data_IF_836132692121
#
_entry.id   IF_836132692121
#
_cell.length_a   1.000
_cell.length_b   1.000
_cell.length_c   1.000
_cell.angle_alpha   90.00
_cell.angle_beta   90.00
_cell.angle_gamma   90.00
#
_symmetry.space_group_name_H-M   'P 1'
#
loop_
_entity.id
_entity.type
_entity.pdbx_description
1 polymer ?
#
# COMPACT_ATOMS: atom_id res chain seq x y z
N UNK A 1 -10.50 2.11 -28.76
CA UNK A 1 -10.81 2.48 -27.57
C UNK A 1 -9.74 1.64 -26.70
N UNK A 2 -8.73 2.74 -26.14
CA UNK A 2 -7.72 2.32 -25.61
C UNK A 2 -7.66 1.99 -23.72
N UNK A 3 -7.86 0.32 -23.39
CA UNK A 3 -8.18 0.79 -21.24
C UNK A 3 -6.87 1.20 -21.19
N UNK A 4 -6.64 1.89 -20.61
CA UNK A 4 -5.50 2.47 -19.99
C UNK A 4 -5.50 1.38 -18.37
N UNK A 5 -5.28 0.13 -17.86
CA UNK A 5 -5.12 -0.38 -16.61
C UNK A 5 -3.78 0.46 -16.48
N UNK A 6 -4.56 1.31 -15.49
CA UNK A 6 -3.30 2.24 -14.23
C UNK A 6 -3.55 1.76 -12.88
N UNK A 7 -3.28 0.63 -13.10
CA UNK A 7 -3.47 -0.02 -11.16
C UNK A 7 -2.32 0.79 -10.36
N UNK A 8 -2.74 1.54 -9.77
CA UNK A 8 -1.72 1.95 -8.27
C UNK A 8 -1.92 0.29 -7.71
N UNK A 9 -0.76 -0.26 -7.39
CA UNK A 9 -0.34 -1.00 -6.76
C UNK A 9 -0.37 -0.55 -5.36
N UNK A 10 -0.81 -0.48 -4.41
CA UNK A 10 -1.01 -0.83 -2.55
C UNK A 10 -0.02 -1.67 -3.13
N UNK A 11 1.54 -1.36 -2.39
CA UNK A 11 2.61 -2.20 -2.33
C UNK A 11 2.30 -2.82 -0.85
N UNK A 12 1.21 -4.07 -0.84
CA UNK A 12 1.17 -5.09 0.41
C UNK A 12 2.69 -5.51 0.17
N UNK A 13 3.60 -5.45 1.54
CA UNK A 13 4.33 -6.77 1.61
C UNK A 13 3.50 -7.52 3.12
N UNK A 14 4.04 -8.58 2.76
CA UNK A 14 3.60 -9.73 3.96
C UNK A 14 5.30 -9.81 4.17
N UNK A 15 5.51 -9.53 5.48
CA UNK A 15 6.56 -9.67 6.36
C UNK A 15 6.83 -10.86 6.36
N UNK A 16 8.12 -11.27 5.86
CA UNK A 16 9.04 -12.24 6.32
C UNK A 16 9.94 -11.55 7.58
N UNK A 17 9.67 -12.06 8.91
CA UNK A 17 10.38 -10.97 9.92
C UNK A 17 11.79 -12.26 9.47
N UNK A 18 13.03 -11.48 8.39
CA UNK A 18 14.14 -12.06 9.18
C UNK A 18 14.60 -11.58 10.32
N UNK A 19 15.05 -12.53 11.46
CA UNK A 19 15.78 -11.68 12.33
C UNK A 19 16.65 -10.70 12.29
N UNK A 20 16.91 -9.82 12.79
CA UNK A 20 18.30 -8.86 12.85
C UNK A 20 19.38 -9.67 12.53
N UNK A 21 20.04 -10.21 11.63
CA UNK A 21 21.45 -9.84 11.46
C UNK A 21 21.88 -8.84 10.98
N UNK A 22 22.82 -8.14 11.69
CA UNK A 22 23.75 -7.23 11.73
C UNK A 22 24.54 -7.21 10.46
N UNK A 23 23.97 -6.43 9.01
CA UNK A 23 24.79 -5.98 8.23
C UNK A 23 26.81 -6.17 8.66
N UNK A 24 26.79 -7.21 7.12
CA UNK A 24 28.45 -7.28 7.28
C UNK A 24 29.09 -6.03 6.62
N UNK A 25 29.91 -4.93 6.71
CA UNK A 25 30.98 -4.48 6.03
C UNK A 25 31.26 -4.76 4.72
N UNK A 26 31.52 -3.85 3.88
CA UNK A 26 31.68 -4.21 2.55
C UNK A 26 32.96 -4.69 2.51
N UNK A 27 33.06 -5.65 1.14
CA UNK A 27 34.68 -5.48 0.71
C UNK A 27 34.11 -5.69 -0.19
N UNK A 28 34.53 -5.36 -1.70
CA UNK A 28 35.30 -4.87 -3.38
C UNK A 28 35.68 -6.03 -4.11
N UNK A 29 35.68 -7.25 -5.03
CA UNK A 29 36.51 -7.20 -5.90
C UNK A 29 35.97 -7.63 -7.16
N UNK A 30 36.27 -7.06 -8.92
CA UNK A 30 35.94 -7.33 -9.47
C UNK A 30 36.27 -8.77 -10.27
N UNK A 31 35.16 -9.26 -11.36
CA UNK A 31 36.01 -9.72 -12.15
C UNK A 31 34.86 -10.29 -13.22
N UNK A 32 35.35 -10.29 -14.50
CA UNK A 32 34.17 -10.73 -15.64
C UNK A 32 33.72 -12.12 -15.48
N UNK A 33 32.76 -12.28 -16.48
CA UNK A 33 32.87 -13.49 -17.41
C UNK A 33 31.16 -13.82 -18.22
N UNK A 34 31.16 -13.72 -19.52
CA UNK A 34 29.81 -14.06 -19.83
C UNK A 34 30.11 -15.69 -19.85
N UNK A 35 28.87 -16.00 -19.49
CA UNK A 35 28.26 -17.50 -20.44
C UNK A 35 26.78 -17.54 -20.01
N UNK A 36 26.37 -18.26 -21.10
CA UNK A 36 24.70 -18.60 -21.68
C UNK A 36 24.15 -19.64 -20.61
N UNK A 37 23.03 -19.94 -20.66
CA UNK A 37 21.90 -21.30 -20.75
C UNK A 37 21.83 -21.90 -19.56
N UNK A 38 20.08 -22.20 -19.31
CA UNK A 38 19.73 -23.81 -18.30
C UNK A 38 19.10 -23.12 -17.31
N UNK A 39 17.74 -23.26 -17.34
CA UNK A 39 16.95 -23.78 -16.45
C UNK A 39 16.80 -25.02 -16.96
N UNK A 40 16.62 -26.63 -16.54
CA UNK A 40 16.24 -26.80 -15.06
C UNK A 40 16.80 -27.69 -13.80
N UNK A 41 16.47 -27.31 -12.76
CA UNK A 41 16.66 -28.50 -11.50
C UNK A 41 15.26 -28.24 -10.88
N UNK A 42 14.97 -29.38 -10.85
CA UNK A 42 13.88 -30.25 -10.21
C UNK A 42 14.79 -30.66 -8.80
N UNK A 43 14.88 -29.76 -7.55
CA UNK A 43 15.36 -30.17 -6.53
C UNK A 43 14.05 -30.64 -5.66
N UNK A 44 13.76 -32.00 -5.57
CA UNK A 44 12.88 -32.85 -4.83
C UNK A 44 13.86 -33.69 -3.58
N UNK A 45 13.75 -32.79 -2.67
CA UNK A 45 14.39 -33.07 -1.24
C UNK A 45 14.36 -32.54 -0.47
N UNK A 46 13.75 -32.42 0.60
CA UNK A 46 13.84 -31.88 1.77
C UNK A 46 12.36 -31.44 2.51
N UNK A 47 11.43 -32.03 2.94
CA UNK A 47 10.11 -31.54 3.66
C UNK A 47 10.75 -30.66 4.92
N UNK A 48 10.43 -28.94 4.09
CA UNK A 48 10.31 -27.55 4.92
C UNK A 48 8.77 -27.41 4.74
N UNK A 49 8.16 -28.15 4.95
CA UNK A 49 6.28 -27.36 5.34
C UNK A 49 6.80 -25.81 6.55
N UNK A 50 7.18 -24.66 5.40
CA UNK A 50 7.49 -23.48 5.75
C UNK A 50 5.50 -23.54 4.97
N UNK A 51 4.92 -23.25 5.55
CA UNK A 51 3.31 -23.08 5.37
C UNK A 51 3.83 -21.55 5.11
N UNK A 52 3.47 -20.94 3.66
CA UNK A 52 3.43 -20.10 3.49
C UNK A 52 1.94 -18.91 4.61
N UNK A 53 2.35 -18.69 5.02
CA UNK A 53 0.89 -18.10 5.97
C UNK A 53 -0.17 -17.86 5.45
N UNK A 54 -1.01 -18.01 5.43
CA UNK A 54 -2.80 -17.83 4.50
C UNK A 54 -3.15 -16.06 4.63
N UNK A 55 -2.36 -15.49 3.13
CA UNK A 55 -2.51 -14.20 3.33
C UNK A 55 -3.01 -13.46 2.63
N UNK A 56 -4.10 -13.14 2.84
CA UNK A 56 -5.07 -12.62 2.34
C UNK A 56 -4.57 -11.00 1.67
N UNK A 57 -4.38 -10.84 0.28
CA UNK A 57 -3.56 -9.79 -0.10
C UNK A 57 -5.19 -9.17 -0.97
N UNK A 58 -5.32 -7.85 -0.89
CA UNK A 58 -6.66 -6.71 -1.12
C UNK A 58 -6.43 -6.34 -2.53
N UNK A 59 -7.20 -6.41 -3.59
CA UNK A 59 -7.27 -5.50 -4.77
C UNK A 59 -8.67 -4.57 -4.81
N UNK A 60 -7.93 -3.41 -4.97
CA UNK A 60 -8.84 -1.91 -5.12
C UNK A 60 -9.05 -1.90 -6.82
N UNK A 61 -9.87 -2.55 -7.42
CA UNK A 61 -10.36 -2.40 -8.95
C UNK A 61 -10.85 -1.16 -9.43
N UNK A 62 -10.39 -0.18 -10.19
CA UNK A 62 -11.33 1.38 -11.03
C UNK A 62 -10.62 1.03 -12.51
N UNK A 63 -11.59 1.92 -13.64
CA UNK A 63 -11.19 2.05 -14.99
C UNK A 63 -10.94 3.41 -14.78
N UNK A 64 -10.08 3.82 -14.90
CA UNK A 64 -9.56 5.56 -15.32
C UNK A 64 -10.60 6.09 -16.49
N UNK A 65 -11.50 6.86 -16.94
CA UNK A 65 -11.60 7.26 -17.95
C UNK A 65 -10.98 9.21 -17.73
N UNK A 66 -11.42 9.56 -18.66
CA UNK A 66 -10.82 11.31 -19.27
C UNK A 66 -10.69 12.17 -17.92
N UNK A 67 -12.13 12.06 -17.19
CA UNK A 67 -12.33 13.05 -16.15
C UNK A 67 -13.00 12.06 -14.77
N UNK A 68 -12.66 10.73 -14.36
CA UNK A 68 -12.86 10.09 -13.58
C UNK A 68 -12.23 8.37 -13.40
N UNK A 69 -12.37 8.47 -11.89
CA UNK A 69 -12.07 7.05 -11.66
C UNK A 69 -13.02 6.39 -11.39
N UNK A 70 -13.71 5.28 -11.99
CA UNK A 70 -14.75 4.67 -11.83
C UNK A 70 -14.44 3.02 -10.96
N UNK A 71 -14.65 3.15 -9.85
CA UNK A 71 -14.14 2.46 -8.64
C UNK A 71 -15.52 0.88 -9.10
N UNK A 72 -14.36 -0.14 -9.51
CA UNK A 72 -15.39 -1.79 -9.70
C UNK A 72 -15.54 -2.59 -8.20
N UNK A 73 -14.37 -1.97 -7.25
CA UNK A 73 -14.70 -2.45 -6.06
C UNK A 73 -13.25 -3.48 -5.54
N UNK A 74 -13.66 -4.01 -4.32
CA UNK A 74 -12.67 -4.25 -3.23
C UNK A 74 -12.56 -6.08 -3.96
N UNK A 75 -11.66 -6.65 -3.79
CA UNK A 75 -11.36 -7.97 -3.59
C UNK A 75 -10.35 -8.25 -3.03
N UNK A 76 -10.77 -9.94 -2.20
CA UNK A 76 -9.66 -10.53 -1.39
C UNK A 76 -9.26 -12.09 -2.46
N UNK A 77 -7.77 -11.55 -2.69
CA UNK A 77 -7.09 -12.96 -2.87
C UNK A 77 -6.64 -13.42 -1.66
N UNK A 78 -7.20 -15.26 -1.67
CA UNK A 78 -6.68 -15.61 -0.65
C UNK A 78 -6.61 -17.25 -1.36
N UNK A 79 -5.30 -18.40 -0.88
CA UNK A 79 -5.56 -19.21 -1.31
C UNK A 79 -5.90 -19.78 -2.78
N UNK A 80 -5.14 -18.48 -3.39
CA UNK A 80 -5.33 -18.86 -5.26
C UNK A 80 -7.20 -18.41 -5.51
N UNK A 81 -7.53 -18.27 -4.40
CA UNK A 81 -9.16 -17.85 -4.98
C UNK A 81 -9.32 -16.41 -4.61
N UNK A 82 -10.07 -15.67 -5.83
CA UNK A 82 -10.52 -14.33 -5.49
C UNK A 82 -11.76 -13.97 -5.61
N UNK A 83 -12.46 -13.33 -4.55
CA UNK A 83 -13.31 -13.01 -4.33
C UNK A 83 -13.85 -11.35 -4.56
N UNK A 84 -14.98 -10.89 -4.72
CA UNK A 84 -14.89 -9.53 -4.93
C UNK A 84 -15.72 -9.29 -3.42
N UNK A 85 -15.32 -8.68 -2.26
CA UNK A 85 -15.51 -8.06 -1.31
C UNK A 85 -16.67 -7.05 -1.19
N UNK A 86 -16.43 -5.92 -2.00
CA UNK A 86 -17.30 -4.70 -1.56
C UNK A 86 -17.07 -4.04 -3.14
N UNK A 87 -17.95 -4.10 -3.93
CA UNK A 87 -18.63 -3.22 -4.68
C UNK A 87 -18.61 -1.68 -5.15
N UNK A 88 -17.97 -1.31 -5.52
CA UNK A 88 -17.45 0.21 -5.24
C UNK A 88 -16.67 0.83 -4.54
N UNK A 89 -16.14 -0.18 -3.41
CA UNK A 89 -15.12 0.04 -2.80
C UNK A 89 -13.81 0.77 -3.56
N UNK A 90 -13.10 1.77 -2.21
CA UNK A 90 -12.33 2.88 -3.06
C UNK A 90 -10.88 2.79 -2.54
N UNK A 91 -10.57 2.14 -0.94
CA UNK A 91 -9.31 2.26 -0.91
C UNK A 91 -9.26 1.21 0.68
N UNK A 92 -8.50 0.59 0.57
CA UNK A 92 -8.02 -0.53 1.70
C UNK A 92 -6.55 -0.03 2.67
N UNK A 93 -6.93 -0.01 3.71
CA UNK A 93 -5.98 -0.65 4.96
C UNK A 93 -6.26 -1.70 5.87
N UNK A 94 -4.78 -2.53 5.55
CA UNK A 94 -4.89 -3.88 6.15
C UNK A 94 -4.28 -3.46 7.49
N UNK A 95 -4.68 -4.59 8.75
CA UNK A 95 -4.40 -4.62 9.98
C UNK A 95 -4.39 -5.75 10.24
N UNK A 96 -2.50 -6.21 10.02
CA UNK A 96 -2.15 -7.60 9.75
C UNK A 96 -2.18 -8.34 11.22
N UNK A 97 -1.83 -7.65 12.30
CA UNK A 97 -2.44 -8.07 13.62
C UNK A 97 -3.33 -8.38 13.98
N UNK A 98 -4.34 -7.99 13.38
CA UNK A 98 -5.95 -8.42 13.76
C UNK A 98 -6.39 -8.94 13.15
N UNK A 99 -5.82 -9.19 11.83
CA UNK A 99 -6.36 -10.08 10.61
C UNK A 99 -7.64 -9.64 9.56
N UNK A 100 -7.91 -8.45 9.87
CA UNK A 100 -8.59 -7.29 9.54
C UNK A 100 -8.03 -6.34 8.79
N UNK A 101 -9.06 -6.39 7.33
CA UNK A 101 -8.76 -5.35 6.47
C UNK A 101 -9.95 -3.78 6.58
N UNK A 102 -9.43 -2.70 6.54
CA UNK A 102 -10.76 -1.61 6.83
C UNK A 102 -10.59 -1.12 5.49
N UNK A 103 -11.78 -0.54 5.02
CA UNK A 103 -12.50 -0.35 3.36
C UNK A 103 -13.38 0.74 3.55
N UNK A 104 -12.60 1.64 2.67
CA UNK A 104 -13.02 2.83 2.23
C UNK A 104 -14.34 2.47 0.76
N UNK A 105 -15.46 3.17 1.42
CA UNK A 105 -16.66 2.98 0.54
C UNK A 105 -17.47 4.70 0.27
N UNK A 106 -18.06 4.93 -0.20
CA UNK A 106 -19.25 6.00 -0.51
C UNK A 106 -19.88 6.67 0.51
N UNK A 107 -19.97 5.16 1.18
CA UNK A 107 -21.02 5.48 2.42
C UNK A 107 -20.92 5.54 3.57
N UNK A 108 -18.88 5.25 3.51
CA UNK A 108 -18.90 5.31 5.27
C UNK A 108 -17.46 3.93 4.94
N UNK A 109 -16.85 3.39 5.98
CA UNK A 109 -16.05 2.53 5.94
C UNK A 109 -16.96 0.81 6.55
N UNK A 110 -16.24 -0.05 5.71
CA UNK A 110 -16.15 -1.63 6.41
C UNK A 110 -15.32 -2.11 6.87
N UNK A 111 -15.40 -3.17 7.72
CA UNK A 111 -14.70 -4.07 8.14
C UNK A 111 -14.44 -5.12 7.68
N UNK A 112 -13.37 -5.71 7.13
CA UNK A 112 -13.50 -7.43 6.63
C UNK A 112 -12.31 -8.21 7.41
N UNK A 113 -13.14 -9.27 7.79
CA UNK A 113 -12.16 -10.16 8.68
C UNK A 113 -11.65 -11.42 7.57
N UNK A 114 -10.47 -11.74 7.59
CA UNK A 114 -10.20 -12.11 6.85
C UNK A 114 -9.91 -13.47 7.14
N UNK A 115 -9.75 -13.70 8.71
CA UNK A 115 -10.27 -15.27 8.92
C UNK A 115 -12.09 -15.87 8.89
N UNK A 116 -12.64 -15.07 9.06
CA UNK A 116 -14.29 -15.45 8.99
C UNK A 116 -15.03 -15.11 7.43
N UNK A 117 -13.96 -14.36 6.73
CA UNK A 117 -14.43 -13.49 5.34
C UNK A 117 -16.07 -12.78 5.56
N UNK A 118 -15.87 -12.63 6.77
CA UNK A 118 -17.01 -11.59 6.89
C UNK A 118 -16.75 -10.22 6.83
N UNK A 119 -17.64 -9.76 6.13
CA UNK A 119 -17.81 -7.99 5.63
C UNK A 119 -18.99 -7.43 6.73
N UNK A 120 -18.35 -6.12 7.25
CA UNK A 120 -19.43 -5.63 8.37
C UNK A 120 -19.36 -3.98 8.33
N UNK A 121 -20.06 -3.52 8.63
CA UNK A 121 -20.12 -1.97 8.45
C UNK A 121 -19.47 -1.28 9.93
N UNK A 122 -18.75 -0.43 9.74
CA UNK A 122 -17.74 0.20 10.55
C UNK A 122 -18.10 1.57 11.41
N UNK A 123 -18.43 1.23 12.57
CA UNK A 123 -19.07 2.69 13.04
C UNK A 123 -20.31 3.10 12.39
N UNK A 124 -20.73 4.40 12.20
CA UNK A 124 -21.87 5.23 11.81
C UNK A 124 -21.31 5.82 11.06
N UNK A 125 -20.34 6.28 10.03
CA UNK A 125 -19.66 7.47 9.44
C UNK A 125 -20.56 7.10 8.41
N UNK A 126 -20.96 7.87 7.48
CA UNK A 126 -22.04 7.88 6.22
C UNK A 126 -21.04 8.77 5.25
N UNK A 127 -19.70 9.11 5.23
CA UNK A 127 -18.52 10.18 4.52
C UNK A 127 -18.40 9.29 3.23
N UNK A 128 -18.28 9.74 1.97
CA UNK A 128 -17.49 9.55 0.95
C UNK A 128 -16.27 9.49 1.05
N UNK A 129 -15.81 8.53 1.23
CA UNK A 129 -14.54 7.71 1.57
C UNK A 129 -13.82 7.63 0.53
N UNK A 130 -12.55 8.31 0.11
CA UNK A 130 -11.95 7.98 -1.62
C UNK A 130 -10.01 7.11 -0.57
N UNK A 131 -9.39 7.31 0.35
CA UNK A 131 -8.22 6.82 1.53
C UNK A 131 -8.64 6.28 2.88
N UNK A 132 -7.90 5.61 2.98
CA UNK A 132 -8.17 4.90 4.45
C UNK A 132 -6.76 4.35 4.95
N UNK A 133 -6.60 4.82 6.38
CA UNK A 133 -5.17 4.43 6.53
C UNK A 133 -5.26 4.26 8.40
N UNK A 134 -4.52 3.09 8.86
CA UNK A 134 -4.83 2.23 9.98
C UNK A 134 -3.63 2.56 10.85
N UNK A 135 -3.49 3.11 12.17
CA UNK A 135 -3.16 3.74 12.89
C UNK A 135 -2.32 1.96 13.72
N UNK A 136 -0.67 1.95 13.85
CA UNK A 136 -0.60 0.24 14.57
C UNK A 136 -0.77 0.49 15.72
N UNK A 137 -0.71 1.50 16.39
CA UNK A 137 -0.66 0.95 18.11
C UNK A 137 -2.06 1.40 19.06
N UNK A 138 -3.30 1.54 17.74
CA UNK A 138 -4.66 2.85 18.25
C UNK A 138 -5.60 1.35 17.60
N UNK A 139 -6.96 1.70 17.80
CA UNK A 139 -8.25 1.40 16.92
C UNK A 139 -8.35 2.28 16.02
N UNK A 140 -7.41 3.65 15.81
CA UNK A 140 -7.59 4.63 15.12
C UNK A 140 -7.56 4.87 13.62
N UNK A 141 -8.00 5.27 12.42
CA UNK A 141 -8.08 4.86 11.52
C UNK A 141 -7.42 7.00 11.55
N UNK A 142 -7.15 7.28 9.94
CA UNK A 142 -7.48 8.07 9.40
C UNK A 142 -7.96 8.02 7.85
N UNK A 143 -8.98 8.77 7.44
CA UNK A 143 -9.75 8.43 6.20
C UNK A 143 -9.40 10.21 5.12
N UNK A 144 -9.40 9.85 3.90
CA UNK A 144 -9.20 10.66 2.97
C UNK A 144 -10.97 11.08 2.91
N UNK A 145 -11.69 12.28 2.42
CA UNK A 145 -12.63 12.14 1.60
C UNK A 145 -12.89 12.87 0.62
N UNK A 146 -13.85 12.55 -0.17
CA UNK A 146 -14.28 13.33 -1.86
C UNK A 146 -14.36 14.16 -1.94
N UNK A 147 -14.49 15.18 -1.00
CA UNK A 147 -14.04 16.67 -0.79
C UNK A 147 -12.53 16.81 -0.78
N UNK A 148 -11.72 15.91 -0.32
CA UNK A 148 -10.64 16.28 -0.30
C UNK A 148 -9.66 16.87 0.99
N UNK A 149 -10.87 16.31 2.41
CA UNK A 149 -10.61 16.54 3.53
C UNK A 149 -9.63 15.12 4.45
N UNK A 150 -8.83 15.66 5.23
CA UNK A 150 -8.35 14.35 6.36
C UNK A 150 -9.56 14.43 7.16
N UNK A 151 -9.60 13.57 7.76
CA UNK A 151 -10.19 13.23 9.46
C UNK A 151 -9.29 12.02 10.17
N UNK A 152 -9.08 12.14 11.08
CA UNK A 152 -8.86 11.06 11.86
C UNK A 152 -10.22 10.73 12.77
N UNK A 153 -10.60 9.22 12.60
CA UNK A 153 -11.58 8.58 13.10
C UNK A 153 -11.35 8.35 14.81
N UNK A 154 -11.99 7.99 15.52
CA UNK A 154 -11.47 7.67 16.84
C UNK A 154 -13.10 6.99 17.02
N UNK A 155 -13.11 6.21 18.21
CA UNK A 155 -14.23 5.95 19.10
C UNK A 155 -15.01 4.68 17.83
N UNK A 156 -14.44 3.89 17.47
CA UNK A 156 -15.07 2.77 16.64
C UNK A 156 -15.69 3.06 15.77
N UNK A 157 -15.34 4.23 15.06
CA UNK A 157 -15.87 4.85 13.81
C UNK A 157 -17.09 5.19 14.08
N UNK A 158 -17.42 6.19 15.43
CA UNK A 158 -18.81 7.10 15.67
C UNK A 158 -18.71 8.59 15.27
N UNK A 159 -17.12 8.52 15.66
CA UNK A 159 -16.68 9.85 16.07
C UNK A 159 -15.47 10.72 14.84
N UNK A 160 -15.28 11.45 14.40
CA UNK A 160 -14.68 12.02 13.35
C UNK A 160 -13.80 13.24 13.85
N UNK A 161 -12.36 13.54 13.64
CA UNK A 161 -11.72 14.61 13.84
C UNK A 161 -11.07 15.58 12.77
N UNK A 162 -11.56 16.80 12.32
CA UNK A 162 -10.57 17.21 11.04
C UNK A 162 -9.27 17.51 11.24
N UNK A 163 -8.14 16.92 10.49
CA UNK A 163 -6.80 17.24 10.41
C UNK A 163 -6.75 18.80 9.71
N UNK A 164 -6.90 19.85 10.23
CA UNK A 164 -6.72 20.99 9.40
C UNK A 164 -5.31 21.55 8.43
N UNK A 165 -4.50 20.56 9.12
CA UNK A 165 -3.31 20.85 8.87
C UNK A 165 -3.08 20.05 7.43
N UNK A 166 -3.44 19.00 7.26
CA UNK A 166 -3.45 18.31 5.99
C UNK A 166 -5.03 19.04 4.99
N UNK A 167 -4.10 20.00 4.35
CA UNK A 167 -5.42 20.55 3.25
C UNK A 167 -4.84 20.25 1.87
N UNK A 168 -6.37 19.66 0.94
CA UNK A 168 -6.59 19.49 -0.55
C UNK A 168 -5.20 18.07 -0.58
N UNK A 169 -5.66 17.36 -0.09
CA UNK A 169 -5.08 16.04 0.51
C UNK A 169 -5.65 15.43 -0.77
N UNK A 170 -4.95 14.20 -1.56
CA UNK A 170 -5.27 13.14 -2.87
C UNK A 170 -5.23 12.13 -2.57
N UNK A 171 -4.05 11.98 -1.40
CA UNK A 171 -3.09 10.50 -0.93
C UNK A 171 -3.08 11.09 0.45
N UNK A 172 -3.39 9.71 1.31
CA UNK A 172 -2.56 9.41 2.75
C UNK A 172 -2.22 8.39 2.48
N UNK A 173 -0.96 8.04 4.02
CA UNK A 173 -0.17 7.29 4.64
C UNK A 173 0.18 7.86 5.95
N UNK A 174 0.46 6.79 6.47
CA UNK A 174 1.04 6.54 7.80
C UNK A 174 2.20 6.16 7.71
N UNK A 175 3.58 5.96 8.40
CA UNK A 175 5.19 5.51 8.91
C UNK A 175 4.15 4.41 9.87
N UNK A 176 5.09 3.73 10.00
CA UNK A 176 5.18 2.67 11.65
C UNK A 176 5.52 3.46 12.79
N UNK A 177 5.53 4.51 13.12
CA UNK A 177 5.25 5.76 14.15
C UNK A 177 4.12 6.62 14.05
N UNK A 178 3.31 5.90 13.17
CA UNK A 178 1.29 6.57 13.00
C UNK A 178 2.18 8.00 12.68
N UNK A 179 3.25 8.52 12.03
CA UNK A 179 3.02 9.47 11.71
C UNK A 179 2.51 9.79 9.86
N UNK A 180 1.79 10.85 9.96
CA UNK A 180 0.53 11.50 8.94
C UNK A 180 1.71 12.13 8.02
N UNK A 181 0.95 11.88 6.33
CA UNK A 181 1.92 11.90 5.40
C UNK A 181 0.43 12.58 4.56
N UNK A 182 0.68 12.79 3.40
CA UNK A 182 0.35 13.31 2.44
C UNK A 182 0.68 13.92 0.98
N UNK A 183 -0.26 13.43 0.09
CA UNK A 183 0.06 14.24 -1.65
C UNK A 183 -0.84 15.49 -1.42
N UNK A 184 -0.41 16.39 -1.66
CA UNK A 184 -1.35 17.82 -1.92
C UNK A 184 -1.12 18.11 -3.36
N UNK A 185 -1.31 19.39 -4.21
CA UNK A 185 -1.61 19.87 -5.17
C UNK A 185 -0.07 19.11 -5.95
N UNK A 186 0.01 19.07 -7.22
CA UNK A 186 0.88 19.08 -8.07
C UNK A 186 2.39 17.94 -7.64
N UNK A 187 1.29 16.73 -7.27
CA UNK A 187 2.30 15.56 -6.71
C UNK A 187 2.99 15.98 -5.33
N UNK A 188 3.19 16.84 -4.82
CA UNK A 188 4.01 17.37 -3.77
C UNK A 188 3.77 16.48 -2.56
N UNK A 189 4.49 16.03 -1.46
CA UNK A 189 4.48 15.46 -0.55
C UNK A 189 4.74 16.28 0.64
N UNK A 190 3.81 16.22 2.00
CA UNK A 190 4.14 16.51 3.07
C UNK A 190 4.20 15.49 4.05
N UNK A 191 4.21 16.01 5.34
CA UNK A 191 4.84 15.73 6.74
C UNK A 191 3.45 16.46 7.44
N UNK A 192 2.54 16.41 8.30
CA UNK A 192 1.72 16.65 9.52
C UNK A 192 2.51 17.10 10.71
N UNK A 193 3.17 18.05 11.19
CA UNK A 193 3.49 18.46 11.99
C UNK A 193 2.79 19.34 13.13
N UNK A 194 3.34 19.24 14.51
CA UNK A 194 2.01 20.26 15.40
C UNK A 194 2.42 21.24 15.26
N UNK A 195 3.04 22.09 14.32
CA UNK A 195 3.41 23.32 14.08
C UNK A 195 2.60 23.15 12.35
N UNK A 196 1.84 22.66 12.27
CA UNK A 196 1.96 22.59 10.81
C UNK A 196 2.39 21.71 9.39
N UNK A 197 1.84 21.17 8.43
CA UNK A 197 2.72 20.80 7.39
C UNK A 197 3.60 20.85 6.82
N UNK A 198 5.07 20.66 6.86
CA UNK A 198 5.77 21.04 5.77
C UNK A 198 5.70 19.80 4.99
N UNK A 199 6.52 20.94 3.88
CA UNK A 199 6.78 19.81 2.64
C UNK A 199 8.06 19.57 2.71
N UNK A 200 7.94 18.24 2.34
CA UNK A 200 9.19 16.83 2.46
C UNK A 200 10.04 17.69 0.94
N UNK A 201 11.22 18.31 1.56
CA UNK A 201 12.63 18.46 0.61
C UNK A 201 13.56 17.22 0.21
N UNK A 202 14.42 17.41 -0.86
CA UNK A 202 14.97 16.56 -1.03
C UNK A 202 14.77 15.26 -2.14
N UNK A 203 13.23 15.77 -2.94
CA UNK A 203 13.13 15.45 -3.77
C UNK A 203 13.34 16.02 -5.36
N UNK A 204 13.15 15.26 -6.50
CA UNK A 204 13.42 15.60 -7.67
C UNK A 204 12.34 16.86 -7.81
N UNK A 205 12.35 18.34 -8.55
CA UNK A 205 11.15 18.66 -8.97
C UNK A 205 10.25 18.55 -9.46
N UNK A 206 10.14 17.57 -10.25
CA UNK A 206 9.09 16.86 -11.12
C UNK A 206 8.63 15.90 -11.45
N UNK A 207 7.44 15.26 -10.61
CA UNK A 207 6.88 13.85 -10.92
C UNK A 207 5.87 13.88 -11.56
N UNK A 208 5.71 13.43 -12.87
CA UNK A 208 4.77 13.22 -13.61
C UNK A 208 3.64 11.65 -12.89
N UNK A 209 4.25 11.06 -11.58
CA UNK A 209 3.09 10.55 -10.70
C UNK A 209 4.13 9.95 -9.49
N UNK A 210 2.91 10.69 -8.68
CA UNK A 210 3.62 10.25 -7.50
C UNK A 210 2.51 9.61 -6.36
N UNK A 211 3.40 8.41 -5.62
CA UNK A 211 2.18 7.60 -4.82
C UNK A 211 3.12 7.65 -3.47
N UNK A 212 2.20 7.58 -2.54
CA UNK A 212 2.51 7.44 -0.68
C UNK A 212 1.85 6.19 0.08
N UNK A 213 2.84 5.87 0.67
CA UNK A 213 2.50 4.59 1.43
C UNK A 213 3.42 4.54 2.80
N UNK A 214 3.28 3.52 3.68
CA UNK A 214 3.50 3.06 4.50
C UNK A 214 4.55 2.42 3.76
N UNK A 215 5.53 2.23 4.19
CA UNK A 215 6.76 1.41 4.52
C UNK A 215 6.71 0.16 4.05
N UNK A 216 6.86 -0.70 3.07
CA UNK A 216 6.65 -2.11 3.33
C UNK A 216 7.32 -2.91 3.81
N UNK A 217 8.69 -2.36 4.08
CA UNK A 217 9.68 -2.75 5.26
C UNK A 217 9.63 -1.83 6.41
N UNK A 218 10.10 -2.55 7.70
CA UNK A 218 9.61 -2.15 8.80
C UNK A 218 11.46 -1.04 8.80
N UNK A 219 11.35 0.06 8.15
CA UNK A 219 12.03 1.31 8.96
C UNK A 219 11.60 1.67 9.87
N UNK A 220 13.01 2.35 10.64
CA UNK A 220 12.94 2.96 11.76
C UNK A 220 11.92 4.37 11.75
N UNK A 221 12.09 5.07 10.79
CA UNK A 221 10.84 6.08 11.03
C UNK A 221 10.93 6.30 9.15
N UNK A 222 9.86 6.95 8.82
CA UNK A 222 8.86 7.27 7.51
C UNK A 222 8.29 6.62 6.60
N UNK A 223 7.93 7.09 5.25
CA UNK A 223 7.00 6.67 4.79
C UNK A 223 7.69 6.35 3.32
N UNK A 224 7.48 5.13 2.29
CA UNK A 224 7.62 5.19 1.40
C UNK A 224 6.90 6.44 0.00
N UNK A 225 7.66 7.21 -0.57
CA UNK A 225 7.29 7.95 -1.96
C UNK A 225 7.73 7.34 -3.19
N UNK A 226 6.57 7.03 -3.78
CA UNK A 226 7.34 6.69 -5.51
C UNK A 226 6.82 7.77 -6.08
N UNK A 227 8.46 8.73 -6.72
CA UNK A 227 8.52 9.60 -7.94
C UNK A 227 8.67 8.85 -9.83
N UNK A 228 7.57 8.82 -9.89
CA UNK A 228 7.75 8.13 -11.23
C UNK A 228 8.04 6.57 -10.74
N UNK A 229 9.53 6.27 -10.95
CA UNK A 229 9.84 4.77 -10.82
C UNK A 229 10.90 5.01 -9.89
N UNK A 230 11.43 5.81 -9.01
CA UNK A 230 12.71 6.10 -8.16
C UNK A 230 11.46 6.02 -6.74
N UNK A 231 12.03 5.10 -5.90
CA UNK A 231 11.20 5.21 -4.31
C UNK A 231 12.33 5.70 -3.74
N UNK A 232 11.13 6.62 -2.63
CA UNK A 232 12.06 7.69 -2.08
C UNK A 232 12.11 6.96 -0.30
N UNK A 233 11.92 7.40 0.77
CA UNK A 233 12.27 7.36 1.98
C UNK A 233 11.64 8.83 2.46
N UNK A 234 10.64 9.25 2.79
CA UNK A 234 10.46 10.32 3.22
C UNK A 234 10.35 10.08 4.91
N UNK A 235 10.61 11.34 5.42
CA UNK A 235 11.06 11.68 7.28
C UNK A 235 10.14 12.59 8.22
N UNK A 236 9.91 12.02 9.21
CA UNK A 236 9.09 13.36 9.87
C UNK A 236 9.66 14.56 10.23
N UNK A 237 10.87 14.72 9.84
CA UNK A 237 11.56 16.27 9.96
C UNK A 237 11.63 16.56 8.56
N UNK A 238 10.41 15.81 7.82
CA UNK A 238 10.45 16.73 6.13
C UNK A 238 11.40 16.70 5.55
N UNK A 239 12.66 15.61 5.80
CA UNK A 239 13.55 15.47 4.35
C UNK A 239 13.37 14.30 3.83
N UNK A 240 13.69 13.95 2.97
CA UNK A 240 13.98 12.67 2.19
C UNK A 240 15.66 12.07 1.55
N UNK A 241 15.43 10.93 1.33
CA UNK A 241 16.68 10.04 0.85
C UNK A 241 15.87 8.86 -0.18
N UNK A 242 16.80 9.12 -1.51
CA UNK A 242 16.57 8.03 -2.59
C UNK A 242 16.89 6.40 -1.75
N UNK A 243 15.38 5.54 -2.18
CA UNK A 243 15.93 4.15 -1.79
C UNK A 243 16.44 3.41 -2.50
N UNK A 244 17.34 2.74 -2.71
CA UNK A 244 18.36 1.90 -3.44
C UNK A 244 18.23 0.39 -3.00
N UNK A 245 17.09 -0.42 -3.94
CA UNK A 245 17.26 -1.75 -3.55
C UNK A 245 18.20 -2.30 -3.56
N UNK A 246 18.38 -3.43 -2.48
CA UNK A 246 19.44 -5.03 -2.86
C UNK A 246 19.51 -5.27 -4.19
N UNK A 247 20.35 -6.69 -4.77
CA UNK A 247 20.16 -7.53 -5.43
C UNK A 247 18.55 -8.44 -4.91
N UNK A 248 18.72 -8.48 -3.70
CA UNK A 248 18.12 -9.54 -2.65
C UNK A 248 16.62 -9.03 -3.31
N UNK A 249 16.40 -7.96 -2.41
CA UNK A 249 15.10 -7.45 -2.45
C UNK A 249 14.07 -6.77 -4.14
N UNK A 250 15.17 -6.50 -4.90
CA UNK A 250 14.83 -6.30 -6.22
C UNK A 250 14.05 -7.38 -6.90
N UNK A 251 14.78 -8.96 -6.38
CA UNK A 251 14.48 -10.12 -7.03
C UNK A 251 13.24 -10.82 -6.26
N UNK A 252 13.03 -10.17 -4.99
CA UNK A 252 11.70 -10.38 -4.77
C UNK A 252 10.65 -9.24 -4.98
N UNK A 253 11.10 -8.37 -5.48
CA UNK A 253 10.00 -7.26 -6.05
C UNK A 253 9.34 -7.48 -6.99
N UNK A 254 10.23 -8.36 -8.58
CA UNK A 254 10.20 -9.02 -9.47
C UNK A 254 9.22 -10.12 -9.22
N UNK A 255 9.46 -10.78 -7.96
CA UNK A 255 8.94 -12.22 -7.94
C UNK A 255 7.44 -11.52 -7.53
N UNK A 256 7.45 -10.76 -6.73
CA UNK A 256 5.78 -10.26 -6.43
C UNK A 256 4.82 -9.36 -7.57
N UNK A 257 5.95 -9.13 -8.65
CA UNK A 257 4.71 -8.20 -9.29
C UNK A 257 4.44 -9.21 -10.44
N UNK A 258 5.52 -11.01 -10.46
CA UNK A 258 4.93 -11.79 -11.27
C UNK A 258 3.76 -12.23 -10.84
N UNK A 259 3.73 -12.37 -9.26
CA UNK A 259 2.47 -12.92 -8.67
C UNK A 259 1.29 -12.28 -8.66
N UNK A 260 1.39 -10.63 -8.94
CA UNK A 260 0.03 -9.90 -9.16
C UNK A 260 -0.29 -9.69 -10.26
N UNK A 261 0.52 -10.14 -11.73
CA UNK A 261 -0.09 -10.55 -13.00
C UNK A 261 -0.96 -11.57 -13.32
N UNK A 262 -0.43 -13.05 -12.39
CA UNK A 262 -1.47 -14.19 -12.23
C UNK A 262 -2.38 -13.09 -11.28
N UNK A 263 -2.94 -13.19 -10.13
CA UNK A 263 -4.04 -12.52 -9.65
C UNK A 263 -4.56 -11.84 -10.53
N UNK A 264 -4.04 -11.43 -11.28
CA UNK A 264 -4.87 -9.84 -12.30
C UNK A 264 -5.62 -10.71 -13.18
N UNK A 265 -4.91 -11.50 -14.03
CA UNK A 265 -5.01 -12.20 -15.01
C UNK A 265 -6.70 -13.17 -14.13
N UNK A 266 -7.11 -13.43 -13.39
CA UNK A 266 -7.86 -14.40 -12.94
C UNK A 266 -8.90 -13.41 -12.64
N UNK A 267 -8.79 -12.09 -11.76
CA UNK A 267 -9.73 -11.08 -12.25
C UNK A 267 -10.08 -10.63 -13.28
N UNK A 268 -9.97 -10.84 -14.93
CA UNK A 268 -10.08 -10.39 -16.10
C UNK A 268 -11.06 -11.26 -16.34
N UNK A 269 -10.60 -12.65 -16.54
CA UNK A 269 -11.39 -13.89 -16.92
C UNK A 269 -13.03 -14.37 -15.81
N UNK A 270 -13.11 -13.44 -14.66
CA UNK A 270 -14.32 -13.48 -14.09
C UNK A 270 -15.10 -12.62 -14.00
N UNK A 271 -14.93 -11.20 -14.93
CA UNK A 271 -15.59 -10.34 -15.80
C UNK A 271 -16.09 -10.37 -17.38
N UNK A 272 -15.32 -11.69 -17.78
CA UNK A 272 -15.75 -11.43 -19.13
C UNK A 272 -17.09 -12.81 -19.24
N UNK A 273 -17.01 -13.21 -18.25
CA UNK A 273 -18.33 -14.22 -18.24
C UNK A 273 -19.60 -13.64 -17.56
#
# INVERSE_FOLDING_TARGET
MRVLLVCLASLLVCLKTADSHSLPQKDYETDSSKHYITNPLNDTSGNNSSSVPDTTTFIVRYVTTVDKKEYKGIYAHKNGKVKKILEGGRAVSVWPSKSRAYLAHKDGIYVYDSETEKLEKYGNLSDSIIGIVKENRTDDLYILTEDHVVYKVIEEGTKKIKVNEAEHAEQIALDWDDNLYYIGANNQPYVVASDGAKKIEGLPAYSTSAVISRAPIKIEHGAWFMSGQQPYVIYPNATSEPFVFSDQEKLEYEKRNRDLQVIFLQMRNQTEK
#
